data_IF_387103426110
#
_entry.id   IF_387103426110
#
_cell.length_a   1.000
_cell.length_b   1.000
_cell.length_c   1.000
_cell.angle_alpha   90.00
_cell.angle_beta   90.00
_cell.angle_gamma   90.00
#
_symmetry.space_group_name_H-M   'P 1'
#
loop_
_entity.id
_entity.type
_entity.pdbx_description
1 polymer ?
#
# COMPACT_ATOMS: atom_id res chain seq x y z
N UNK A 1 68.58 72.40 -46.62
CA UNK A 1 67.93 71.90 -48.14
C UNK A 1 66.92 70.95 -48.16
N UNK A 2 65.93 71.51 -48.95
CA UNK A 2 65.17 70.64 -49.66
C UNK A 2 64.13 69.65 -48.80
N UNK A 3 63.12 69.96 -48.34
CA UNK A 3 61.25 70.12 -49.73
C UNK A 3 61.14 68.76 -48.66
N UNK A 4 60.08 68.46 -48.48
CA UNK A 4 58.23 68.12 -48.71
C UNK A 4 57.90 66.72 -49.75
N UNK A 5 56.84 66.51 -48.43
CA UNK A 5 55.71 66.01 -48.93
C UNK A 5 55.45 64.79 -47.89
N UNK A 6 53.69 65.51 -47.79
CA UNK A 6 52.70 64.60 -46.71
C UNK A 6 51.86 63.43 -47.71
N UNK A 7 51.84 62.34 -46.66
CA UNK A 7 50.77 61.25 -47.06
C UNK A 7 50.23 60.82 -45.49
N UNK A 8 48.57 61.41 -45.33
CA UNK A 8 48.22 60.63 -44.37
C UNK A 8 47.79 59.46 -44.63
N UNK A 9 47.91 58.54 -43.38
CA UNK A 9 47.35 57.50 -43.42
C UNK A 9 46.83 57.55 -42.06
N UNK A 10 45.16 57.71 -42.16
CA UNK A 10 44.10 57.64 -40.67
C UNK A 10 43.99 55.78 -40.56
N UNK A 11 44.80 55.66 -39.26
CA UNK A 11 44.55 54.54 -38.84
C UNK A 11 42.89 53.59 -38.78
N UNK A 12 42.30 53.83 -38.69
CA UNK A 12 40.94 53.34 -38.11
C UNK A 12 40.92 51.84 -37.16
N UNK A 13 40.97 51.96 -35.81
CA UNK A 13 40.71 51.01 -34.65
C UNK A 13 39.32 50.45 -34.86
N UNK A 14 39.58 49.32 -35.73
CA UNK A 14 38.35 48.14 -35.58
C UNK A 14 38.41 47.54 -34.02
N UNK A 15 37.26 48.45 -32.98
CA UNK A 15 36.81 47.49 -31.72
C UNK A 15 36.44 46.76 -32.06
N UNK A 16 36.47 45.11 -31.95
CA UNK A 16 35.74 44.17 -32.44
C UNK A 16 34.70 44.27 -30.92
N UNK A 17 34.13 44.27 -31.40
CA UNK A 17 32.39 44.20 -30.31
C UNK A 17 32.79 43.08 -30.47
N UNK A 18 32.63 42.42 -29.27
CA UNK A 18 32.29 40.78 -28.87
C UNK A 18 30.84 40.75 -28.96
N UNK A 19 30.27 40.01 -29.62
CA UNK A 19 28.93 39.50 -29.65
C UNK A 19 28.54 38.94 -28.17
N UNK A 20 27.95 39.55 -27.53
CA UNK A 20 27.41 39.15 -25.96
C UNK A 20 26.52 37.58 -26.30
N UNK A 21 27.57 36.58 -25.65
CA UNK A 21 26.99 35.12 -25.77
C UNK A 21 25.38 35.02 -25.53
N UNK A 22 24.46 34.76 -26.06
CA UNK A 22 23.24 34.66 -25.86
C UNK A 22 23.34 33.63 -24.51
N UNK A 23 22.19 34.20 -23.27
CA UNK A 23 22.06 33.23 -21.99
C UNK A 23 21.92 32.04 -22.80
N UNK A 24 22.20 30.81 -22.49
CA UNK A 24 22.07 29.67 -22.34
C UNK A 24 20.49 29.39 -22.00
N UNK A 25 19.74 28.52 -22.79
CA UNK A 25 18.35 28.80 -22.76
C UNK A 25 18.25 27.09 -21.20
N UNK A 26 18.83 27.24 -20.42
CA UNK A 26 19.00 26.11 -18.99
C UNK A 26 17.26 26.04 -18.97
N UNK A 27 16.86 27.06 -18.77
CA UNK A 27 15.03 26.90 -18.06
C UNK A 27 14.84 26.00 -19.21
N UNK A 28 14.79 26.44 -20.39
CA UNK A 28 13.96 25.56 -21.23
C UNK A 28 14.13 23.73 -21.33
N UNK A 29 15.47 24.04 -21.50
CA UNK A 29 16.22 22.63 -21.24
C UNK A 29 15.63 21.87 -20.37
N UNK A 30 15.39 22.60 -19.01
CA UNK A 30 14.75 21.89 -17.48
C UNK A 30 13.51 21.20 -17.74
N UNK A 31 12.75 22.32 -18.54
CA UNK A 31 11.38 21.88 -18.58
C UNK A 31 10.94 20.95 -19.56
N UNK A 32 11.99 20.63 -20.66
CA UNK A 32 12.24 19.90 -21.53
C UNK A 32 12.28 18.12 -21.38
N UNK A 33 13.36 18.51 -20.36
CA UNK A 33 13.87 16.97 -19.58
C UNK A 33 12.84 16.82 -18.10
N UNK A 34 12.36 17.70 -18.02
CA UNK A 34 11.36 17.57 -16.66
C UNK A 34 10.14 17.85 -17.13
N UNK A 35 9.04 17.22 -17.58
CA UNK A 35 7.77 17.61 -18.27
C UNK A 35 6.59 17.52 -16.72
N UNK A 36 7.23 16.84 -16.08
CA UNK A 36 6.17 16.97 -14.99
C UNK A 36 6.27 18.65 -13.86
N UNK A 37 7.69 18.82 -13.91
CA UNK A 37 7.59 20.35 -13.22
C UNK A 37 7.18 21.28 -13.76
N UNK A 38 6.74 21.29 -15.24
CA UNK A 38 5.30 22.58 -15.86
C UNK A 38 4.25 22.64 -15.22
N UNK A 39 3.99 23.92 -14.96
CA UNK A 39 3.04 24.48 -13.92
C UNK A 39 3.24 24.45 -12.52
N UNK A 40 4.56 24.02 -11.71
CA UNK A 40 4.76 23.51 -10.37
C UNK A 40 5.21 25.02 -9.77
N UNK A 41 5.73 24.96 -9.03
CA UNK A 41 6.40 26.36 -7.99
C UNK A 41 7.88 26.77 -8.60
N UNK A 42 8.61 25.48 -9.20
CA UNK A 42 9.71 25.18 -10.21
C UNK A 42 9.49 26.62 -11.46
N UNK A 43 8.60 26.31 -12.09
CA UNK A 43 8.37 26.84 -13.35
C UNK A 43 7.69 28.47 -12.42
N UNK A 44 7.02 28.61 -11.79
CA UNK A 44 6.24 29.80 -11.13
C UNK A 44 5.64 29.77 -10.02
N UNK A 45 5.97 31.21 -9.16
CA UNK A 45 5.72 31.31 -8.26
C UNK A 45 4.53 32.79 -8.31
N UNK A 46 3.89 32.63 -7.01
CA UNK A 46 2.72 33.65 -6.90
C UNK A 46 3.62 35.44 -7.10
N UNK A 47 4.71 35.12 -6.56
CA UNK A 47 5.51 36.79 -7.01
C UNK A 47 5.78 37.17 -8.30
N UNK A 48 6.92 35.91 -9.09
CA UNK A 48 7.56 35.98 -10.06
C UNK A 48 6.96 34.53 -11.39
N UNK A 49 6.42 34.96 -11.55
CA UNK A 49 6.34 34.33 -13.00
C UNK A 49 7.03 34.03 -13.80
N UNK A 50 7.72 32.61 -14.26
CA UNK A 50 8.77 32.72 -15.23
C UNK A 50 10.07 32.77 -14.73
N UNK A 51 10.76 32.35 -13.41
CA UNK A 51 11.70 32.93 -12.80
C UNK A 51 12.82 31.57 -13.10
N UNK A 52 14.39 32.22 -12.66
CA UNK A 52 15.45 31.10 -12.97
C UNK A 52 15.64 30.80 -11.47
N UNK A 53 15.29 30.87 -10.78
CA UNK A 53 15.53 30.07 -9.28
C UNK A 53 15.79 28.77 -9.17
N UNK A 54 15.75 28.07 -10.22
CA UNK A 54 16.39 26.50 -9.99
C UNK A 54 17.50 26.72 -10.31
N UNK A 55 18.24 27.59 -11.03
CA UNK A 55 19.98 27.45 -11.41
C UNK A 55 20.45 28.65 -10.73
N UNK A 56 19.46 29.67 -10.10
CA UNK A 56 20.21 31.06 -9.58
C UNK A 56 19.83 31.23 -8.22
N UNK A 57 20.40 32.38 -7.41
CA UNK A 57 19.97 32.36 -6.06
C UNK A 57 18.92 33.79 -6.61
N UNK A 58 19.43 34.51 -7.60
CA UNK A 58 18.72 35.67 -8.10
C UNK A 58 17.39 35.15 -9.20
N UNK A 59 15.92 35.35 -8.67
CA UNK A 59 15.08 34.72 -9.34
C UNK A 59 14.89 35.47 -10.75
N UNK A 60 15.16 36.63 -10.85
CA UNK A 60 15.02 37.05 -12.26
C UNK A 60 16.40 36.51 -13.28
N UNK A 61 17.05 35.95 -12.84
CA UNK A 61 18.48 35.28 -13.39
C UNK A 61 19.58 35.62 -13.60
N UNK A 62 21.18 34.95 -13.82
CA UNK A 62 22.22 35.54 -14.03
C UNK A 62 22.80 35.53 -12.78
N UNK A 63 24.26 36.20 -12.49
CA UNK A 63 24.46 36.20 -11.11
C UNK A 63 24.73 34.99 -10.29
N UNK A 64 25.02 35.15 -9.12
CA UNK A 64 25.68 33.62 -8.35
C UNK A 64 24.53 32.36 -8.58
N UNK A 65 25.01 31.45 -8.82
CA UNK A 65 24.40 30.16 -9.45
C UNK A 65 23.92 29.28 -8.09
N UNK A 66 22.87 28.71 -7.81
CA UNK A 66 22.84 28.03 -6.76
C UNK A 66 23.42 26.45 -6.78
N UNK A 67 23.24 26.16 -5.73
CA UNK A 67 24.10 24.28 -5.93
C UNK A 67 23.90 23.67 -6.97
N UNK A 68 22.48 23.56 -7.23
CA UNK A 68 21.92 22.89 -8.58
C UNK A 68 22.79 23.31 -10.25
N UNK A 69 22.64 24.79 -9.97
CA UNK A 69 23.24 25.66 -11.02
C UNK A 69 24.86 25.22 -11.09
N UNK A 70 25.34 25.23 -10.39
CA UNK A 70 26.76 25.17 -10.59
C UNK A 70 26.63 23.71 -10.56
N UNK A 71 26.38 22.44 -10.26
CA UNK A 71 26.34 21.40 -10.52
C UNK A 71 26.48 21.02 -12.00
N UNK A 72 25.12 21.99 -12.96
CA UNK A 72 25.16 21.62 -14.07
C UNK A 72 26.36 21.85 -14.53
N UNK A 73 26.86 23.49 -14.67
CA UNK A 73 28.60 23.97 -14.97
C UNK A 73 29.06 23.09 -14.64
N UNK A 74 29.24 22.57 -13.96
CA UNK A 74 30.22 21.69 -13.55
C UNK A 74 30.60 20.24 -14.14
N UNK A 75 29.49 19.84 -14.88
CA UNK A 75 28.90 18.88 -15.53
C UNK A 75 29.96 19.00 -16.66
N UNK A 76 30.26 19.24 -17.19
CA UNK A 76 31.65 19.70 -18.52
C UNK A 76 30.82 19.27 -20.24
N UNK A 77 29.94 20.16 -20.15
CA UNK A 77 29.14 19.77 -21.14
C UNK A 77 29.06 21.32 -21.61
N UNK A 78 29.18 21.25 -23.36
CA UNK A 78 28.47 22.88 -23.90
C UNK A 78 27.21 23.06 -23.87
N UNK A 79 26.75 24.05 -22.82
CA UNK A 79 26.06 24.62 -22.58
C UNK A 79 24.92 25.41 -23.46
N UNK A 80 25.91 25.71 -24.61
CA UNK A 80 25.18 26.43 -25.68
C UNK A 80 24.34 25.48 -26.62
N UNK A 81 24.46 24.39 -26.45
CA UNK A 81 24.00 23.51 -28.00
C UNK A 81 22.65 22.99 -26.62
N UNK A 82 21.40 22.50 -27.25
CA UNK A 82 20.47 21.31 -27.04
C UNK A 82 21.06 19.93 -26.25
N UNK A 83 21.94 19.72 -26.53
CA UNK A 83 22.17 18.53 -26.86
C UNK A 83 23.28 18.25 -25.10
N UNK A 84 24.06 19.36 -25.26
CA UNK A 84 24.90 19.74 -24.47
C UNK A 84 23.89 20.07 -22.60
N UNK A 85 23.54 21.13 -23.26
CA UNK A 85 22.40 21.20 -21.94
C UNK A 85 21.63 19.72 -21.01
N UNK A 86 20.54 18.98 -22.36
CA UNK A 86 20.26 18.20 -22.16
C UNK A 86 21.40 16.34 -21.02
N UNK A 87 22.79 16.76 -21.71
CA UNK A 87 23.27 16.03 -20.96
C UNK A 87 23.72 16.43 -19.76
N UNK A 88 23.80 17.67 -19.48
CA UNK A 88 24.49 18.20 -18.00
C UNK A 88 23.31 17.95 -16.98
N UNK A 89 21.99 17.65 -17.51
CA UNK A 89 20.68 18.00 -16.86
C UNK A 89 20.79 16.30 -16.33
N UNK A 90 20.84 15.84 -17.41
CA UNK A 90 21.14 13.70 -17.17
C UNK A 90 21.87 13.54 -16.04
N UNK A 91 23.38 14.45 -16.45
CA UNK A 91 24.44 14.00 -15.80
C UNK A 91 24.30 14.53 -14.04
N UNK A 92 23.29 15.07 -13.51
CA UNK A 92 23.62 15.63 -12.32
C UNK A 92 22.41 15.11 -11.93
N UNK A 93 21.62 14.34 -12.33
CA UNK A 93 20.24 14.12 -11.99
C UNK A 93 20.02 13.26 -10.33
N UNK A 94 21.27 12.13 -10.51
CA UNK A 94 21.18 11.46 -9.44
C UNK A 94 22.48 12.04 -8.42
N UNK A 95 22.89 13.43 -8.37
CA UNK A 95 23.49 14.14 -7.56
C UNK A 95 22.57 14.90 -6.36
N UNK A 96 22.63 14.71 -5.15
CA UNK A 96 22.48 15.55 -4.16
C UNK A 96 23.27 16.52 -4.05
N UNK A 97 22.53 17.96 -4.81
CA UNK A 97 23.58 19.60 -5.06
C UNK A 97 23.75 20.07 -4.08
N UNK A 98 23.04 20.18 -3.44
CA UNK A 98 22.58 21.16 -2.01
C UNK A 98 22.77 20.40 -1.01
N UNK A 99 23.29 19.12 -0.74
CA UNK A 99 23.61 18.69 0.31
C UNK A 99 22.66 18.23 1.58
N UNK A 100 20.96 18.05 0.98
CA UNK A 100 19.97 18.35 1.80
C UNK A 100 19.18 16.88 2.30
N UNK A 101 20.24 16.06 1.69
CA UNK A 101 19.69 14.64 1.67
C UNK A 101 18.70 13.84 0.82
N UNK A 102 18.93 14.81 -0.34
CA UNK A 102 17.25 13.67 -1.64
C UNK A 102 18.52 14.31 -2.82
N UNK A 103 18.10 13.37 -3.88
CA UNK A 103 18.81 13.46 -5.51
C UNK A 103 18.24 14.53 -5.86
N UNK A 104 18.60 15.86 -6.85
CA UNK A 104 17.61 16.83 -7.76
C UNK A 104 16.61 15.23 -8.67
N UNK A 105 16.67 14.49 -8.90
CA UNK A 105 15.70 13.79 -9.37
C UNK A 105 14.39 13.73 -8.70
N UNK A 106 14.89 13.29 -7.48
CA UNK A 106 13.96 13.08 -6.50
C UNK A 106 13.00 13.96 -6.10
N UNK A 107 13.50 15.20 -5.90
CA UNK A 107 13.23 16.21 -4.97
C UNK A 107 12.43 17.03 -6.61
N UNK A 108 13.04 16.71 -8.25
CA UNK A 108 11.72 17.54 -9.35
C UNK A 108 10.81 16.69 -9.38
N UNK A 109 11.10 14.93 -8.91
CA UNK A 109 10.11 14.13 -9.84
C UNK A 109 9.25 13.09 -8.80
N UNK A 110 9.77 13.22 -7.27
CA UNK A 110 9.14 12.12 -6.53
C UNK A 110 7.57 12.58 -5.96
N UNK A 111 6.65 13.08 -6.64
CA UNK A 111 5.17 13.38 -6.23
C UNK A 111 4.47 12.24 -5.34
N UNK A 112 4.87 11.09 -5.37
CA UNK A 112 4.35 9.47 -4.68
C UNK A 112 5.01 9.85 -3.14
N UNK A 113 6.19 10.12 -2.73
CA UNK A 113 6.49 9.65 -1.57
C UNK A 113 6.69 10.98 -0.44
N UNK A 114 6.65 12.35 -1.24
CA UNK A 114 6.63 13.42 -0.88
C UNK A 114 5.57 14.70 -1.14
N UNK A 115 5.04 15.09 0.31
CA UNK A 115 3.98 15.88 -0.31
C UNK A 115 3.90 17.31 -0.84
N UNK A 116 5.48 17.69 -0.46
CA UNK A 116 6.03 19.14 -1.03
C UNK A 116 6.81 18.81 -2.29
N UNK A 117 7.25 17.70 -3.08
CA UNK A 117 7.96 18.03 -4.60
C UNK A 117 7.30 18.21 -5.65
N UNK A 118 7.31 18.98 -6.60
CA UNK A 118 8.91 19.60 -6.69
C UNK A 118 9.67 20.01 -5.92
N UNK A 119 10.87 19.84 -5.14
CA UNK A 119 11.59 21.30 -4.65
C UNK A 119 12.24 21.49 -5.17
N UNK A 120 12.86 23.10 -4.47
CA UNK A 120 14.11 23.67 -5.64
C UNK A 120 15.20 22.93 -5.36
N UNK A 121 15.92 22.00 -6.48
CA UNK A 121 17.11 21.39 -6.24
C UNK A 121 18.79 22.32 -5.57
N UNK A 122 18.90 23.07 -5.42
CA UNK A 122 19.67 23.60 -5.11
C UNK A 122 19.45 25.07 -3.89
N UNK A 123 18.35 24.71 -3.53
CA UNK A 123 18.14 25.26 -2.38
C UNK A 123 17.29 24.66 -0.93
N UNK A 124 18.56 25.08 -0.31
CA UNK A 124 18.38 24.22 1.26
C UNK A 124 18.04 25.48 2.05
N UNK A 125 17.27 25.34 3.55
CA UNK A 125 16.74 26.03 4.73
C UNK A 125 18.45 27.32 5.10
N UNK A 126 19.52 26.73 5.17
CA UNK A 126 20.73 27.36 5.07
C UNK A 126 21.61 28.18 4.36
N UNK A 127 21.06 27.94 3.11
CA UNK A 127 21.48 29.19 1.94
C UNK A 127 20.54 30.03 1.07
N UNK A 128 18.96 29.88 2.16
CA UNK A 128 18.23 31.15 2.06
C UNK A 128 18.30 32.24 1.66
N UNK A 129 19.29 32.94 3.02
CA UNK A 129 19.95 34.02 2.83
C UNK A 129 20.45 34.57 1.33
N UNK A 130 20.72 33.84 0.47
CA UNK A 130 21.66 34.35 -0.95
C UNK A 130 20.31 34.74 -1.57
N UNK A 131 19.20 34.32 -1.68
CA UNK A 131 17.90 34.41 -2.40
C UNK A 131 17.67 36.05 -2.80
N UNK A 132 17.44 35.98 -3.84
CA UNK A 132 16.83 37.88 -4.18
C UNK A 132 15.90 37.49 -5.09
N UNK A 133 14.96 38.85 -5.40
CA UNK A 133 13.97 38.99 -5.69
C UNK A 133 12.67 37.91 -6.33
N UNK A 134 12.39 37.32 -4.72
CA UNK A 134 11.00 36.25 -4.52
C UNK A 134 10.88 36.33 -2.88
N UNK A 135 9.65 36.72 -2.63
CA UNK A 135 9.60 36.24 -1.31
C UNK A 135 9.99 34.96 -0.73
N UNK A 136 10.49 34.73 0.63
CA UNK A 136 11.28 34.13 1.19
C UNK A 136 10.12 32.98 1.82
N UNK A 137 9.15 33.41 2.19
CA UNK A 137 7.66 32.93 2.69
C UNK A 137 7.08 31.98 1.06
N UNK A 138 7.48 32.05 0.46
CA UNK A 138 6.85 31.20 -0.69
C UNK A 138 7.85 30.52 -1.03
N UNK A 139 9.10 30.05 -0.66
CA UNK A 139 9.93 29.22 -0.72
C UNK A 139 10.18 28.34 0.29
N UNK A 140 10.01 28.57 1.41
CA UNK A 140 10.14 27.95 2.70
C UNK A 140 9.23 26.11 3.06
N UNK A 141 8.20 26.08 1.89
CA UNK A 141 7.56 24.96 1.85
C UNK A 141 8.30 24.00 0.88
N UNK A 142 9.01 24.20 0.23
CA UNK A 142 9.76 23.71 -1.41
C UNK A 142 11.37 23.67 -0.92
N UNK A 143 11.97 23.96 0.11
CA UNK A 143 13.01 23.59 -0.03
C UNK A 143 14.03 22.47 -0.10
N UNK A 144 13.02 21.33 0.87
CA UNK A 144 13.69 19.91 0.89
C UNK A 144 12.38 19.12 1.15
N UNK A 145 12.72 18.06 0.61
CA UNK A 145 11.12 17.12 0.42
C UNK A 145 11.28 16.80 1.92
N UNK A 146 9.73 16.73 1.79
CA UNK A 146 9.50 16.40 3.29
C UNK A 146 8.58 15.18 2.88
N UNK A 147 8.50 14.66 3.99
CA UNK A 147 8.14 12.46 3.50
C UNK A 147 6.47 13.07 3.49
N UNK A 148 6.13 13.19 2.71
CA UNK A 148 4.39 12.94 2.54
C UNK A 148 4.12 11.14 3.32
N UNK A 149 3.86 11.33 4.49
CA UNK A 149 2.70 10.12 4.75
C UNK A 149 1.66 10.08 3.78
N UNK A 150 1.14 9.57 2.51
CA UNK A 150 -0.14 9.71 2.17
C UNK A 150 -0.80 9.28 3.65
N UNK A 151 -1.92 9.93 3.66
CA UNK A 151 -2.88 10.22 4.19
C UNK A 151 -4.49 10.33 4.00
N UNK A 152 -4.49 9.66 2.57
CA UNK A 152 -5.76 9.67 2.36
C UNK A 152 -6.20 8.39 2.00
N UNK A 153 -7.30 8.06 2.53
CA UNK A 153 -7.45 6.47 2.86
C UNK A 153 -8.09 5.89 1.51
N UNK A 154 -7.80 4.78 0.81
CA UNK A 154 -8.57 4.04 0.09
C UNK A 154 -9.72 4.15 -0.20
N UNK A 155 -10.19 3.70 -1.51
CA UNK A 155 -11.54 3.59 -1.78
C UNK A 155 -11.82 2.25 -2.52
N UNK A 156 -13.01 1.76 -1.64
CA UNK A 156 -13.62 0.48 -1.59
C UNK A 156 -14.85 0.23 -1.67
N UNK A 157 -15.19 -0.77 -2.29
CA UNK A 157 -16.80 -1.06 -2.69
C UNK A 157 -17.18 -2.50 -2.65
N UNK A 158 -18.20 -2.90 -2.48
CA UNK A 158 -18.34 -4.41 -2.83
C UNK A 158 -18.95 -4.70 -3.55
N UNK A 159 -18.56 -5.55 -4.08
CA UNK A 159 -19.61 -5.91 -5.22
C UNK A 159 -20.79 -6.99 -5.23
N UNK A 160 -19.99 -8.15 -4.20
CA UNK A 160 -20.81 -9.31 -4.14
C UNK A 160 -20.72 -10.05 -3.29
N UNK A 161 -21.66 -10.65 -2.18
CA UNK A 161 -22.86 -10.37 -2.50
C UNK A 161 -23.05 -9.01 -2.08
N UNK A 162 -24.26 -7.86 -2.79
CA UNK A 162 -24.39 -6.64 -2.25
C UNK A 162 -25.98 -6.10 -2.07
N UNK A 163 -26.89 -7.09 -1.69
CA UNK A 163 -28.27 -7.22 -1.17
C UNK A 163 -29.23 -8.09 -2.26
N UNK A 164 -30.24 -8.46 -1.74
CA UNK A 164 -31.52 -8.89 -2.37
C UNK A 164 -30.86 -10.33 -2.23
N UNK A 165 -29.82 -11.14 -2.43
CA UNK A 165 -29.04 -12.35 -3.18
C UNK A 165 -29.43 -13.04 -2.23
N UNK A 166 -29.85 -14.51 -1.95
CA UNK A 166 -30.05 -15.81 -1.98
C UNK A 166 -28.74 -16.75 -1.62
N UNK A 167 -28.26 -16.97 -0.97
CA UNK A 167 -26.83 -17.64 -0.70
C UNK A 167 -27.20 -19.29 -0.46
N UNK A 168 -27.05 -20.21 -0.66
CA UNK A 168 -27.06 -21.35 -0.25
C UNK A 168 -25.98 -22.09 0.69
N UNK A 169 -26.19 -21.76 1.75
CA UNK A 169 -24.96 -22.45 3.12
C UNK A 169 -24.26 -24.08 2.15
N UNK A 170 -23.05 -24.04 2.45
CA UNK A 170 -22.25 -25.31 1.78
C UNK A 170 -22.13 -25.41 0.56
N UNK A 171 -22.20 -24.17 -0.16
CA UNK A 171 -22.03 -24.04 -1.63
C UNK A 171 -21.02 -22.52 -1.66
N UNK A 172 -19.82 -23.09 -2.71
CA UNK A 172 -19.41 -22.63 -3.36
C UNK A 172 -19.77 -20.89 -3.21
N UNK A 173 -19.41 -19.82 -3.24
CA UNK A 173 -20.04 -18.65 -3.81
C UNK A 173 -18.57 -17.87 -3.96
N UNK A 174 -18.54 -16.53 -4.35
CA UNK A 174 -17.60 -15.75 -4.76
C UNK A 174 -17.88 -14.08 -4.07
N UNK A 175 -16.97 -13.58 -2.61
CA UNK A 175 -16.76 -12.39 -2.39
C UNK A 175 -16.39 -11.48 -3.08
N UNK A 176 -16.65 -10.32 -4.05
CA UNK A 176 -15.74 -9.10 -5.04
C UNK A 176 -16.44 -8.31 -4.40
N UNK A 177 -15.17 -7.50 -4.31
CA UNK A 177 -14.75 -6.00 -4.49
C UNK A 177 -13.67 -4.98 -5.24
N UNK A 178 -14.16 -4.03 -5.10
CA UNK A 178 -12.87 -2.79 -6.35
C UNK A 178 -12.00 -2.30 -4.89
N UNK A 179 -11.06 -2.48 -4.97
CA UNK A 179 -10.47 -1.38 -4.25
C UNK A 179 -8.94 -0.83 -4.63
N UNK A 180 -9.15 0.37 -4.91
CA UNK A 180 -8.49 1.61 -5.53
C UNK A 180 -7.78 2.53 -4.52
N UNK A 181 -5.93 2.51 -4.52
CA UNK A 181 -5.15 3.81 -3.99
C UNK A 181 -4.49 4.71 -4.67
N UNK A 182 -3.98 5.76 -4.79
CA UNK A 182 -2.91 5.72 -5.69
C UNK A 182 -1.60 5.29 -4.96
N UNK A 183 -1.19 5.14 -3.67
CA UNK A 183 -0.31 4.60 -3.02
C UNK A 183 -0.09 3.15 -3.11
N UNK A 184 -1.37 2.20 -3.39
CA UNK A 184 -1.54 0.87 -3.50
C UNK A 184 -2.55 0.66 -2.63
N UNK A 185 -2.92 -1.12 -2.80
CA UNK A 185 -3.51 -1.53 -1.74
C UNK A 185 -3.18 -2.36 -0.86
N UNK A 186 -2.28 -2.09 0.66
CA UNK A 186 -1.53 -3.22 1.28
C UNK A 186 -1.89 -4.38 1.67
N UNK A 187 -3.63 -4.71 2.31
CA UNK A 187 -3.87 -5.53 2.65
C UNK A 187 -5.81 -5.63 2.18
N UNK A 188 -6.42 -6.72 1.62
CA UNK A 188 -7.93 -6.50 2.40
C UNK A 188 -8.44 -7.29 3.27
N UNK A 189 -9.09 -7.67 4.29
CA UNK A 189 -9.94 -8.00 5.12
C UNK A 189 -11.09 -8.10 4.86
N UNK A 190 -11.60 -9.53 4.81
CA UNK A 190 -13.17 -9.87 4.78
C UNK A 190 -14.11 -10.04 5.87
N UNK A 191 -14.99 -9.43 6.60
CA UNK A 191 -16.07 -10.45 7.50
C UNK A 191 -17.55 -9.84 7.18
N UNK A 192 -17.83 -10.83 8.21
CA UNK A 192 -19.55 -11.37 7.58
C UNK A 192 -20.43 -10.84 8.96
N UNK A 193 -21.27 -9.75 8.62
CA UNK A 193 -22.29 -9.80 9.62
C UNK A 193 -23.41 -11.38 9.36
N UNK A 194 -24.30 -11.82 10.47
CA UNK A 194 -25.58 -12.38 10.46
C UNK A 194 -26.80 -12.07 10.78
N UNK A 195 -26.68 -10.27 11.19
CA UNK A 195 -27.27 -9.64 12.52
C UNK A 195 -27.25 -8.32 11.62
N UNK A 196 -27.70 -8.29 10.51
CA UNK A 196 -27.90 -6.65 9.52
C UNK A 196 -26.31 -5.96 10.70
N UNK A 197 -25.57 -6.38 10.47
CA UNK A 197 -24.50 -5.32 10.86
C UNK A 197 -24.50 -4.89 12.34
N UNK A 198 -24.96 -5.44 13.08
CA UNK A 198 -25.37 -5.78 14.77
C UNK A 198 -23.55 -6.00 15.34
N UNK A 199 -23.49 -6.94 14.71
CA UNK A 199 -21.91 -7.76 14.83
C UNK A 199 -21.03 -8.08 12.97
N UNK A 200 -20.05 -8.24 13.52
CA UNK A 200 -19.08 -8.57 12.50
C UNK A 200 -18.10 -9.09 12.67
N UNK A 201 -18.01 -10.74 12.14
CA UNK A 201 -17.13 -11.63 12.66
C UNK A 201 -16.05 -11.54 11.27
N UNK A 202 -14.40 -11.99 11.41
CA UNK A 202 -13.34 -12.15 10.81
C UNK A 202 -14.20 -13.41 9.78
N UNK A 203 -14.00 -13.00 8.68
CA UNK A 203 -14.19 -14.34 7.20
C UNK A 203 -12.75 -14.92 6.54
N UNK A 204 -11.91 -13.91 6.53
CA UNK A 204 -10.60 -13.95 5.83
C UNK A 204 -9.75 -12.36 6.09
N UNK A 205 -8.40 -12.94 6.50
CA UNK A 205 -7.58 -11.95 7.12
C UNK A 205 -6.63 -11.57 5.99
N UNK A 206 -5.73 -10.21 5.55
CA UNK A 206 -4.87 -10.45 4.97
C UNK A 206 -4.30 -10.82 3.53
N UNK A 207 -5.88 -10.83 2.73
CA UNK A 207 -5.65 -11.20 1.52
C UNK A 207 -4.99 -10.16 0.39
N UNK A 208 -4.81 -10.46 -0.32
CA UNK A 208 -3.57 -9.41 -1.68
C UNK A 208 -5.30 -8.76 -2.22
N UNK A 209 -5.13 -7.87 -2.97
CA UNK A 209 -6.15 -6.97 -3.45
C UNK A 209 -6.67 -7.93 -4.90
N UNK A 210 -7.47 -9.03 -5.05
CA UNK A 210 -7.71 -9.82 -6.39
C UNK A 210 -8.87 -9.65 -7.04
N UNK A 211 -9.37 -8.93 -5.58
CA UNK A 211 -10.81 -8.44 -6.01
C UNK A 211 -11.87 -9.73 -6.08
N UNK A 212 -11.29 -10.89 -5.53
CA UNK A 212 -12.49 -12.10 -4.99
C UNK A 212 -12.06 -13.03 -4.46
N UNK A 213 -13.20 -13.24 -3.46
CA UNK A 213 -12.59 -14.51 -2.53
C UNK A 213 -13.54 -15.59 -2.62
N UNK A 214 -13.08 -16.92 -2.79
CA UNK A 214 -13.99 -18.30 -2.95
C UNK A 214 -14.36 -18.46 -1.30
N UNK A 215 -15.75 -18.52 -1.43
CA UNK A 215 -16.28 -18.75 0.03
C UNK A 215 -17.27 -19.44 -0.20
N UNK A 216 -17.67 -20.56 0.97
CA UNK A 216 -18.73 -21.44 1.28
C UNK A 216 -19.14 -20.51 2.49
N UNK A 217 -20.34 -20.16 2.28
CA UNK A 217 -21.31 -20.10 3.69
C UNK A 217 -21.62 -20.81 4.49
N UNK A 218 -21.33 -20.92 5.64
CA UNK A 218 -21.73 -21.72 6.90
C UNK A 218 -23.04 -22.00 7.28
N UNK A 219 -23.44 -22.75 6.90
CA UNK A 219 -24.94 -23.42 7.21
C UNK A 219 -25.53 -23.10 9.09
N UNK A 220 -25.29 -21.10 8.66
CA UNK A 220 -25.94 -20.88 9.77
C UNK A 220 -27.16 -19.82 8.81
N UNK A 221 -28.79 -20.65 8.86
CA UNK A 221 -29.51 -19.82 7.88
C UNK A 221 -29.95 -17.98 8.53
N UNK A 222 -29.95 -17.60 7.39
CA UNK A 222 -30.19 -15.74 8.36
C UNK A 222 -31.05 -14.97 7.15
N UNK A 223 -31.33 -14.49 7.24
CA UNK A 223 -32.05 -13.12 6.33
C UNK A 223 -31.38 -11.44 6.50
N UNK A 224 -30.62 -11.76 7.23
CA UNK A 224 -30.25 -10.51 8.02
C UNK A 224 -28.47 -10.60 7.48
N UNK A 225 -28.33 -11.46 6.44
CA UNK A 225 -26.67 -11.04 6.44
C UNK A 225 -25.84 -9.81 5.42
N UNK A 226 -24.78 -9.81 5.92
CA UNK A 226 -23.92 -8.28 5.10
C UNK A 226 -22.69 -8.78 5.41
N UNK A 227 -22.07 -8.83 4.17
CA UNK A 227 -20.36 -8.74 3.91
C UNK A 227 -20.16 -6.84 4.08
N UNK A 228 -18.69 -6.91 4.81
CA UNK A 228 -17.64 -5.82 5.11
C UNK A 228 -16.39 -6.49 4.34
N UNK A 229 -15.61 -5.41 3.80
CA UNK A 229 -14.57 -5.60 3.13
C UNK A 229 -13.95 -4.17 3.47
N UNK A 230 -12.66 -4.38 4.53
CA UNK A 230 -11.79 -3.62 4.71
C UNK A 230 -10.34 -3.51 3.99
N UNK A 231 -9.84 -2.64 3.13
CA UNK A 231 -9.05 -1.97 2.55
C UNK A 231 -7.88 -1.60 3.38
N UNK A 232 -6.80 -1.79 3.10
CA UNK A 232 -5.42 -0.71 4.00
C UNK A 232 -4.70 -0.69 2.81
N UNK A 233 -3.62 0.43 2.74
CA UNK A 233 -2.99 1.17 1.66
C UNK A 233 -1.87 0.67 2.33
N UNK A 234 -0.33 1.31 1.64
CA UNK A 234 0.85 0.81 1.92
C UNK A 234 1.21 1.74 3.16
N UNK A 235 0.48 2.63 3.47
CA UNK A 235 1.05 4.02 4.42
C UNK A 235 -0.36 3.47 5.47
N UNK A 236 -0.61 2.55 5.49
CA UNK A 236 -1.64 2.27 6.73
C UNK A 236 -2.86 2.94 7.18
N UNK A 237 -3.16 3.60 6.02
CA UNK A 237 -4.78 3.86 5.94
C UNK A 237 -5.35 3.18 5.85
N UNK A 238 -7.02 2.89 6.06
CA UNK A 238 -7.78 2.41 5.80
C UNK A 238 -9.01 2.51 5.78
N UNK A 239 -9.79 1.99 4.87
CA UNK A 239 -11.54 2.10 4.95
C UNK A 239 -12.06 0.80 4.45
N UNK A 240 -13.46 0.95 4.91
CA UNK A 240 -14.61 -0.03 4.93
C UNK A 240 -15.76 0.48 3.66
N UNK A 241 -16.10 -0.69 3.23
CA UNK A 241 -17.19 -0.62 2.35
C UNK A 241 -17.73 -1.92 2.67
N UNK A 242 -19.35 -1.40 3.02
CA UNK A 242 -20.61 -2.84 3.37
C UNK A 242 -21.36 -2.93 2.40
N UNK A 243 -21.64 -4.12 1.88
CA UNK A 243 -23.19 -4.62 1.36
C UNK A 243 -24.36 -3.65 1.08
N UNK A 244 -24.76 -3.30 0.36
CA UNK A 244 -25.65 -1.90 0.30
C UNK A 244 -26.76 -2.19 0.91
N UNK A 245 -27.38 -3.51 0.97
CA UNK A 245 -28.58 -4.35 1.56
C UNK A 245 -28.34 -5.70 2.29
N UNK A 246 -28.88 -6.17 2.66
CA UNK A 246 -29.01 -7.65 3.54
C UNK A 246 -29.16 -8.60 2.58
N UNK A 247 -28.44 -9.39 2.15
CA UNK A 247 -28.55 -10.55 1.63
C UNK A 247 -29.02 -12.09 2.54
N UNK A 248 -29.57 -13.34 1.92
CA UNK A 248 -30.08 -14.41 3.07
C UNK A 248 -29.76 -15.30 2.57
N UNK A 249 -29.15 -16.51 3.50
CA UNK A 249 -28.65 -17.57 3.80
C UNK A 249 -29.32 -18.78 3.82
N UNK A 250 -29.65 -19.92 3.22
CA UNK A 250 -30.14 -20.87 3.48
C UNK A 250 -29.76 -21.98 3.42
N UNK A 251 -30.28 -22.78 4.12
CA UNK A 251 -29.84 -24.03 4.29
C UNK A 251 -29.96 -24.82 2.98
N UNK A 252 -28.88 -26.22 2.73
CA UNK A 252 -28.99 -26.58 1.71
C UNK A 252 -30.14 -27.77 1.76
N UNK A 253 -30.55 -28.44 0.98
CA UNK A 253 -31.72 -29.18 0.92
C UNK A 253 -31.00 -30.39 1.67
N UNK A 254 -32.04 -30.95 2.38
CA UNK A 254 -31.41 -32.27 3.31
C UNK A 254 -32.55 -33.32 2.61
N UNK A 255 -31.90 -34.55 2.03
CA UNK A 255 -31.69 -35.65 1.59
C UNK A 255 -32.15 -37.13 1.86
N UNK A 256 -31.90 -37.53 3.48
CA UNK A 256 -31.95 -38.33 4.06
C UNK A 256 -33.38 -38.21 4.96
N UNK A 257 -33.72 -39.29 4.27
CA UNK A 257 -35.10 -39.67 4.75
C UNK A 257 -35.30 -40.24 6.33
N UNK A 258 -33.97 -40.59 6.57
CA UNK A 258 -34.24 -41.27 7.89
C UNK A 258 -33.28 -40.17 9.22
N UNK A 259 -32.86 -39.28 8.36
CA UNK A 259 -32.02 -38.35 9.53
C UNK A 259 -32.58 -36.92 9.48
N UNK A 260 -32.00 -35.95 10.42
CA UNK A 260 -32.68 -35.11 10.98
C UNK A 260 -31.90 -33.81 10.45
N UNK A 261 -32.70 -32.71 9.64
CA UNK A 261 -32.02 -31.71 9.18
C UNK A 261 -31.91 -30.69 10.26
N UNK A 262 -30.43 -30.65 10.59
CA UNK A 262 -30.04 -29.73 11.23
C UNK A 262 -29.05 -28.42 10.80
N UNK A 263 -28.87 -27.55 11.68
CA UNK A 263 -27.71 -26.04 11.17
C UNK A 263 -26.91 -26.30 12.39
N UNK A 264 -26.08 -25.42 11.68
CA UNK A 264 -25.03 -24.75 12.56
C UNK A 264 -25.11 -24.44 14.26
N UNK A 265 -26.92 -24.18 13.85
CA UNK A 265 -27.34 -23.35 15.30
C UNK A 265 -27.31 -24.50 16.30
N UNK A 266 -27.62 -25.61 15.59
CA UNK A 266 -28.74 -26.82 16.70
C UNK A 266 -26.83 -27.26 17.53
N UNK A 267 -25.80 -26.78 16.70
CA UNK A 267 -24.21 -27.27 17.96
C UNK A 267 -23.54 -26.03 18.27
N UNK A 268 -24.28 -24.61 18.29
CA UNK A 268 -23.76 -23.78 19.00
C UNK A 268 -23.38 -24.27 20.65
N UNK A 269 -21.98 -24.51 21.52
CA UNK A 269 -21.78 -24.69 22.34
C UNK A 269 -21.35 -23.71 23.13
N UNK A 270 -20.96 -23.17 24.32
CA UNK A 270 -20.74 -22.03 25.30
C UNK A 270 -19.02 -22.40 25.60
N UNK A 271 -18.88 -21.25 25.43
CA UNK A 271 -16.85 -20.83 25.28
C UNK A 271 -16.70 -20.26 23.85
N UNK A 272 -15.58 -20.48 23.70
CA UNK A 272 -14.78 -19.38 22.49
C UNK A 272 -15.23 -19.90 21.53
N UNK A 273 -15.59 -19.10 20.93
CA UNK A 273 -16.30 -19.65 19.09
C UNK A 273 -15.17 -18.83 18.22
N UNK A 274 -15.32 -19.81 16.79
CA UNK A 274 -14.49 -19.58 16.00
C UNK A 274 -13.98 -17.99 15.59
N UNK A 275 -13.10 -17.51 15.23
CA UNK A 275 -12.56 -16.36 15.32
C UNK A 275 -12.18 -15.20 16.11
N UNK A 276 -13.11 -16.17 17.43
CA UNK A 276 -12.96 -15.23 18.80
C UNK A 276 -12.05 -15.50 19.65
N UNK A 277 -10.75 -16.00 19.64
CA UNK A 277 -9.68 -16.06 20.20
C UNK A 277 -8.49 -16.33 19.09
N UNK A 278 -8.02 -15.57 18.67
CA UNK A 278 -6.58 -15.44 18.10
C UNK A 278 -5.77 -16.79 18.10
N UNK A 279 -5.81 -17.86 16.94
CA UNK A 279 -5.63 -18.76 16.62
C UNK A 279 -4.22 -19.82 17.17
N UNK A 280 -4.14 -19.09 18.16
CA UNK A 280 -2.45 -19.62 18.76
C UNK A 280 -3.20 -20.77 19.91
N UNK A 281 -3.97 -21.50 19.74
CA UNK A 281 -3.41 -22.70 21.05
C UNK A 281 -2.33 -22.95 20.35
N UNK A 282 -1.08 -22.73 21.85
CA UNK A 282 0.17 -24.02 22.49
C UNK A 282 0.42 -24.97 21.52
N UNK A 283 1.13 -25.22 21.55
CA UNK A 283 2.20 -26.64 21.10
C UNK A 283 1.53 -27.42 22.37
N UNK A 284 1.42 -28.73 22.14
CA UNK A 284 1.00 -29.40 23.72
C UNK A 284 2.68 -29.57 23.98
N UNK A 285 3.95 -29.22 23.61
CA UNK A 285 5.10 -29.34 23.47
C UNK A 285 5.39 -28.19 24.59
N UNK A 286 4.50 -27.24 24.35
CA UNK A 286 5.03 -25.96 25.32
C UNK A 286 4.44 -26.11 27.08
N UNK A 287 3.26 -27.16 27.18
CA UNK A 287 3.41 -27.47 28.28
C UNK A 287 3.97 -28.70 29.19
N UNK A 288 4.76 -29.11 28.05
CA UNK A 288 6.17 -30.06 28.98
C UNK A 288 6.59 -29.49 30.06
N UNK A 289 7.47 -28.46 30.13
CA UNK A 289 8.38 -27.54 30.91
C UNK A 289 7.79 -27.75 32.03
N UNK A 290 6.11 -27.49 32.43
CA UNK A 290 5.54 -28.12 33.96
C UNK A 290 5.02 -29.62 33.81
N UNK A 291 4.48 -29.89 32.90
CA UNK A 291 3.78 -31.16 32.69
C UNK A 291 4.77 -32.26 32.13
N UNK A 292 5.86 -32.11 32.11
CA UNK A 292 6.90 -33.25 31.73
C UNK A 292 8.37 -33.36 32.18
N UNK A 293 9.45 -34.13 32.26
CA UNK A 293 10.85 -34.37 32.22
C UNK A 293 11.13 -34.91 33.92
N UNK A 294 9.63 -36.02 34.35
CA UNK A 294 9.53 -36.96 35.54
C UNK A 294 9.28 -38.79 35.42
N UNK A 295 8.93 -38.82 35.95
CA UNK A 295 7.76 -40.10 36.18
C UNK A 295 6.87 -40.49 35.18
N UNK A 296 7.23 -41.38 34.00
CA UNK A 296 6.70 -41.30 32.64
C UNK A 296 5.57 -42.39 32.71
N UNK A 297 5.36 -42.77 34.14
CA UNK A 297 3.99 -43.42 34.40
C UNK A 297 2.91 -42.50 35.34
N UNK A 298 3.20 -41.48 35.14
CA UNK A 298 2.30 -40.54 36.41
C UNK A 298 2.07 -39.27 35.47
N UNK A 299 3.22 -38.70 34.95
CA UNK A 299 3.36 -37.74 34.06
C UNK A 299 2.41 -37.04 32.67
N UNK A 300 1.74 -36.32 32.79
CA UNK A 300 0.64 -36.06 32.21
C UNK A 300 0.77 -35.86 30.67
N UNK A 301 2.15 -34.93 30.13
CA UNK A 301 2.57 -34.87 28.49
C UNK A 301 3.09 -35.87 28.13
N UNK A 302 3.37 -37.45 28.58
CA UNK A 302 4.10 -38.40 27.93
C UNK A 302 2.35 -39.35 28.38
N UNK A 303 1.73 -39.77 28.89
CA UNK A 303 0.35 -39.90 28.71
C UNK A 303 -0.31 -39.77 27.89
N UNK A 304 -0.79 -38.24 27.64
CA UNK A 304 -1.59 -37.67 26.92
C UNK A 304 -1.00 -37.45 25.30
N UNK A 305 0.12 -37.00 25.20
CA UNK A 305 0.86 -37.34 23.80
C UNK A 305 0.62 -38.34 23.03
N UNK A 306 0.67 -39.86 23.29
CA UNK A 306 0.45 -41.32 22.61
C UNK A 306 -0.88 -41.60 23.00
N UNK A 307 -1.40 -41.33 23.51
CA UNK A 307 -2.81 -41.53 23.86
C UNK A 307 -3.79 -41.73 22.30
N UNK A 308 -4.89 -42.36 22.40
CA UNK A 308 -5.86 -42.59 21.66
C UNK A 308 -6.18 -41.64 20.99
N UNK A 309 -6.42 -40.52 22.65
CA UNK A 309 -7.26 -39.44 22.33
C UNK A 309 -6.65 -38.28 21.14
N UNK A 310 -5.52 -37.86 21.62
CA UNK A 310 -4.16 -37.47 20.97
C UNK A 310 -4.02 -37.73 19.52
N UNK A 311 -4.41 -39.02 19.59
CA UNK A 311 -4.34 -39.68 17.95
C UNK A 311 -6.15 -39.61 17.60
N UNK A 312 -6.65 -39.75 17.80
CA UNK A 312 -8.20 -39.73 17.78
C UNK A 312 -8.96 -38.70 16.44
N UNK A 313 -8.42 -37.83 16.10
CA UNK A 313 -8.59 -37.02 14.45
C UNK A 313 -8.05 -37.83 13.67
N UNK A 314 -6.41 -38.84 13.68
CA UNK A 314 -6.37 -39.32 12.79
C UNK A 314 -6.65 -41.33 12.21
N UNK A 315 -7.55 -41.13 13.57
CA UNK A 315 -8.51 -42.54 13.17
C UNK A 315 -9.46 -42.61 11.88
N UNK A 316 -9.41 -43.33 10.94
CA UNK A 316 -9.91 -43.68 10.00
C UNK A 316 -11.57 -44.23 10.56
N UNK A 317 -11.70 -44.94 11.41
CA UNK A 317 -13.11 -45.01 12.30
C UNK A 317 -13.67 -43.29 13.27
N UNK A 318 -13.08 -42.82 13.13
CA UNK A 318 -13.79 -41.18 13.81
C UNK A 318 -13.91 -40.53 12.10
N UNK A 319 -13.22 -40.85 11.36
CA UNK A 319 -13.40 -39.99 9.97
C UNK A 319 -15.08 -40.45 9.64
N UNK A 320 -14.82 -41.97 9.43
CA UNK A 320 -16.16 -42.72 9.28
C UNK A 320 -17.51 -42.26 9.96
N UNK A 321 -17.31 -42.32 11.33
CA UNK A 321 -18.88 -41.58 12.41
C UNK A 321 -18.66 -40.49 12.18
N UNK A 322 -17.72 -39.46 11.96
CA UNK A 322 -17.85 -38.20 11.46
C UNK A 322 -18.78 -37.75 9.61
N UNK A 323 -18.47 -38.93 9.48
CA UNK A 323 -19.27 -38.80 8.06
C UNK A 323 -20.76 -39.45 7.87
N UNK A 324 -20.95 -40.23 8.97
CA UNK A 324 -22.20 -40.88 9.39
C UNK A 324 -22.90 -39.57 10.36
N UNK A 325 -22.49 -39.17 11.25
CA UNK A 325 -22.87 -38.32 12.07
C UNK A 325 -23.50 -37.28 11.13
N UNK A 326 -22.98 -36.66 10.27
CA UNK A 326 -23.17 -35.59 9.27
C UNK A 326 -23.93 -35.91 8.17
N UNK A 327 -24.16 -37.26 7.75
CA UNK A 327 -25.31 -38.30 6.71
C UNK A 327 -26.46 -38.12 8.24
N UNK A 328 -26.57 -38.51 8.93
CA UNK A 328 -27.72 -38.39 10.09
C UNK A 328 -28.50 -37.28 10.46
N UNK A 329 -27.20 -36.39 11.30
CA UNK A 329 -27.76 -35.02 11.30
C UNK A 329 -26.55 -34.05 10.76
N UNK A 330 -27.03 -32.94 9.35
CA UNK A 330 -26.44 -32.24 8.84
C UNK A 330 -25.44 -31.10 10.00
N UNK A 331 -24.41 -30.70 9.56
CA UNK A 331 -23.85 -29.95 10.33
C UNK A 331 -23.07 -30.51 11.49
N UNK A 332 -23.61 -31.88 12.25
CA UNK A 332 -23.35 -32.18 13.46
C UNK A 332 -21.80 -32.82 13.22
N UNK A 333 -21.12 -32.68 12.19
CA UNK A 333 -19.57 -32.99 12.40
C UNK A 333 -18.79 -31.51 13.16
N UNK A 334 -19.53 -30.50 12.96
CA UNK A 334 -18.55 -29.42 13.83
C UNK A 334 -18.90 -29.38 14.99
N UNK A 335 -18.96 -30.29 16.10
CA UNK A 335 -18.83 -30.86 17.39
C UNK A 335 -17.49 -32.05 17.64
N UNK A 336 -17.46 -33.06 16.24
CA UNK A 336 -16.67 -33.63 16.18
C UNK A 336 -15.14 -31.93 15.95
N UNK A 337 -15.47 -31.95 14.81
CA UNK A 337 -14.28 -30.60 14.72
C UNK A 337 -13.60 -29.92 15.56
N UNK A 338 -14.74 -29.55 16.63
CA UNK A 338 -14.76 -28.45 17.56
C UNK A 338 -13.47 -29.49 19.23
N UNK A 339 -13.86 -30.37 19.25
CA UNK A 339 -13.07 -31.46 20.15
C UNK A 339 -11.77 -31.45 19.47
N UNK A 340 -11.69 -32.54 17.97
CA UNK A 340 -10.52 -33.44 17.62
C UNK A 340 -9.75 -32.68 16.58
N UNK A 341 -10.12 -31.12 16.22
CA UNK A 341 -9.36 -30.26 15.32
C UNK A 341 -9.87 -29.08 15.70
N UNK A 342 -9.44 -28.42 17.55
CA UNK A 342 -9.76 -27.48 17.65
C UNK A 342 -9.20 -25.99 17.16
N UNK A 343 -7.97 -26.13 16.93
CA UNK A 343 -7.32 -25.21 16.54
C UNK A 343 -7.67 -24.79 14.83
N UNK A 344 -7.99 -25.80 14.26
CA UNK A 344 -8.41 -26.20 12.67
C UNK A 344 -9.95 -25.04 13.01
N UNK A 345 -11.10 -26.11 13.75
CA UNK A 345 -12.25 -25.17 13.97
C UNK A 345 -12.28 -23.74 15.06
N UNK A 346 -11.11 -23.70 15.72
CA UNK A 346 -11.08 -21.60 16.08
C UNK A 346 -10.92 -21.40 14.89
N UNK A 347 -9.72 -21.51 13.99
CA UNK A 347 -9.02 -20.72 12.51
C UNK A 347 -10.53 -20.58 11.46
N UNK A 348 -11.75 -21.40 11.82
CA UNK A 348 -12.69 -21.21 11.01
C UNK A 348 -12.94 -22.11 9.95
N UNK A 349 -12.04 -23.05 10.02
CA UNK A 349 -11.68 -24.15 8.85
C UNK A 349 -12.64 -25.23 9.05
N UNK A 350 -13.85 -25.24 9.70
CA UNK A 350 -14.81 -26.13 9.84
C UNK A 350 -16.24 -26.35 8.49
N UNK A 351 -15.74 -25.49 8.05
CA UNK A 351 -17.07 -25.17 7.15
C UNK A 351 -16.58 -25.62 5.12
N UNK A 352 -16.75 -26.97 4.69
CA UNK A 352 -18.09 -27.40 5.31
C UNK A 352 -17.60 -28.65 6.50
N UNK A 353 -18.68 -28.94 7.38
CA UNK A 353 -18.43 -30.07 8.69
C UNK A 353 -17.67 -30.91 8.38
N UNK A 354 -17.56 -31.42 7.32
CA UNK A 354 -17.14 -32.72 6.86
C UNK A 354 -15.28 -32.69 7.08
N UNK A 355 -14.63 -31.41 7.15
CA UNK A 355 -13.30 -31.56 7.51
C UNK A 355 -12.78 -31.35 5.93
N UNK A 356 -12.95 -31.06 4.83
CA UNK A 356 -12.24 -30.71 3.59
C UNK A 356 -11.57 -29.87 3.28
N UNK A 357 -11.62 -28.78 4.21
CA UNK A 357 -10.55 -27.36 4.14
C UNK A 357 -9.56 -27.43 5.18
#
# INVERSE_FOLDING_TARGET
MKTLLHLLATLSLLMAVSLANAKPFIRDSFFAFYPSAVGTRLDSLPSHSTHCGVCHYDFNGGGTRNFYGAAIEGAGFDLKTTAGRSNAIWAVRFLDSDSDGYANQEEITNTITYANTPTFPGLKQSNTNLVSNVSLAELAAYLTPLIGGDTTPPIVQVLSPNGGQTLTANRFTNITWSATDASGIASVNLYLSLDNGATYRPLALGLANSGTFSWVPANRPTTQARVKVVATDSYSNSTNDVSDAVFTIVSPPFTNAHGVATTLRDFDLPGTQPFEHGGNLEASSSCASCHGGYDTTVEPQHGWQGSMMSHASRDPIFLANMALANQDAADSGDLCLRCHFARGWLAGRSVPTDGSR
#
